data_IF_119467350498
#
_entry.id   IF_119467350498
#
_cell.length_a   1.000
_cell.length_b   1.000
_cell.length_c   1.000
_cell.angle_alpha   90.00
_cell.angle_beta   90.00
_cell.angle_gamma   90.00
#
_symmetry.space_group_name_H-M   'P 1'
#
loop_
_entity.id
_entity.type
_entity.pdbx_description
1 polymer ?
#
# COMPACT_ATOMS: atom_id res chain seq x y z
N UNK A 1 5.36 -24.49 1.91
CA UNK A 1 5.54 -24.17 -0.13
C UNK A 1 4.50 -22.82 0.19
N UNK A 2 5.07 -21.62 -1.16
CA UNK A 2 4.13 -20.24 -0.59
C UNK A 2 3.11 -20.70 -1.14
N UNK A 3 2.27 -20.06 -1.15
CA UNK A 3 0.93 -19.80 -1.95
C UNK A 3 0.84 -19.03 -3.00
N UNK A 4 0.74 -19.26 -4.15
CA UNK A 4 0.74 -18.52 -5.74
C UNK A 4 -0.01 -17.15 -5.43
N UNK A 5 -0.98 -17.09 -4.76
CA UNK A 5 -1.33 -15.36 -4.98
C UNK A 5 -0.76 -14.45 -3.35
N UNK A 6 0.11 -15.27 -3.38
CA UNK A 6 0.99 -14.43 -2.26
C UNK A 6 2.16 -14.33 -2.45
N UNK A 7 2.99 -14.70 -3.15
CA UNK A 7 4.34 -15.37 -4.23
C UNK A 7 3.83 -14.13 -5.67
N UNK A 8 2.77 -13.91 -5.96
CA UNK A 8 2.58 -12.68 -6.67
C UNK A 8 2.99 -11.25 -6.13
N UNK A 9 3.48 -11.29 -4.67
CA UNK A 9 3.76 -9.95 -3.99
C UNK A 9 5.54 -10.35 -4.45
N UNK A 10 5.56 -11.10 -4.63
CA UNK A 10 7.44 -11.77 -4.41
C UNK A 10 8.11 -9.99 -5.15
N UNK A 11 7.35 -9.72 -6.39
CA UNK A 11 7.79 -8.45 -6.50
C UNK A 11 8.19 -7.15 -6.30
N UNK A 12 7.11 -7.34 -4.79
CA UNK A 12 7.50 -5.79 -3.85
C UNK A 12 8.49 -6.04 -2.98
N UNK A 13 8.95 -7.51 -3.00
CA UNK A 13 9.98 -7.73 -2.20
C UNK A 13 11.15 -6.68 -2.35
N UNK A 14 11.87 -6.06 -1.03
CA UNK A 14 13.36 -5.37 -1.39
C UNK A 14 13.03 -4.65 -0.55
N UNK A 15 14.30 -3.27 -1.15
CA UNK A 15 14.04 -2.09 -0.51
C UNK A 15 14.33 -1.09 -1.98
N UNK A 16 12.90 0.01 -1.37
CA UNK A 16 12.69 1.14 -2.20
C UNK A 16 12.70 2.42 -1.67
N UNK A 17 12.93 3.28 -2.42
CA UNK A 17 12.90 4.65 -1.88
C UNK A 17 11.59 4.79 -2.38
N UNK A 18 10.96 5.83 -1.35
CA UNK A 18 9.59 5.98 -1.16
C UNK A 18 9.40 8.15 -1.17
N UNK A 19 8.48 8.22 -2.62
CA UNK A 19 7.98 9.85 -2.22
C UNK A 19 6.81 10.02 -2.28
N UNK A 20 6.33 10.76 -1.50
CA UNK A 20 5.21 11.32 -1.46
C UNK A 20 4.91 12.18 -2.08
N UNK A 21 3.82 12.65 -3.09
CA UNK A 21 3.67 13.67 -3.87
C UNK A 21 2.12 13.64 -3.96
N UNK A 22 1.75 15.30 -4.43
CA UNK A 22 0.45 15.48 -4.77
C UNK A 22 -0.75 15.51 -3.80
N UNK A 23 -0.01 15.07 -2.49
CA UNK A 23 -0.83 15.45 -1.07
C UNK A 23 -1.29 16.66 -1.39
N UNK A 24 -3.07 17.06 -0.48
CA UNK A 24 -3.49 18.01 -0.57
C UNK A 24 -3.34 19.06 0.60
N UNK A 25 -3.29 17.96 1.73
CA UNK A 25 -2.54 18.47 2.92
C UNK A 25 -1.32 19.21 2.87
N UNK A 26 -0.06 19.15 1.70
CA UNK A 26 1.21 19.51 2.16
C UNK A 26 1.02 20.80 1.43
N UNK A 27 1.78 21.53 2.20
CA UNK A 27 2.24 23.22 2.08
C UNK A 27 3.57 23.50 1.47
N UNK A 28 3.87 24.12 0.50
CA UNK A 28 2.85 24.62 -0.72
C UNK A 28 2.69 23.43 -1.76
N UNK A 29 1.52 23.54 -2.46
CA UNK A 29 0.98 22.74 -3.45
C UNK A 29 2.08 21.87 -4.37
N UNK A 30 2.63 20.71 -4.45
CA UNK A 30 3.49 20.34 -5.58
C UNK A 30 4.78 19.76 -4.32
N UNK A 31 4.37 19.99 -3.59
CA UNK A 31 5.73 19.64 -1.96
C UNK A 31 5.99 17.90 -2.28
N UNK A 32 7.35 17.64 -2.45
CA UNK A 32 6.91 15.86 -2.24
C UNK A 32 8.06 15.78 -0.94
N UNK A 33 7.73 14.81 -0.34
CA UNK A 33 8.45 13.91 1.26
C UNK A 33 8.65 12.78 0.39
N UNK A 34 10.42 12.82 1.29
CA UNK A 34 10.71 11.85 0.81
C UNK A 34 11.33 10.55 2.07
N UNK A 35 11.13 9.31 1.20
CA UNK A 35 11.20 8.26 2.75
C UNK A 35 11.73 7.08 2.22
N UNK A 36 12.16 6.08 3.12
CA UNK A 36 12.09 4.67 2.25
C UNK A 36 11.21 3.57 2.61
N UNK A 37 11.21 2.22 2.18
CA UNK A 37 10.00 1.26 2.19
C UNK A 37 10.94 -0.30 2.03
N UNK A 38 10.74 -1.26 2.60
CA UNK A 38 11.34 -2.50 2.71
C UNK A 38 10.11 -2.98 2.68
N UNK A 39 9.97 -4.05 1.45
CA UNK A 39 9.47 -5.19 2.05
C UNK A 39 10.00 -6.72 1.63
N UNK A 40 9.56 -7.45 2.75
CA UNK A 40 10.04 -8.85 3.05
C UNK A 40 9.34 -10.06 3.55
N UNK A 41 9.45 -11.02 3.13
CA UNK A 41 8.73 -12.06 3.18
C UNK A 41 8.79 -12.86 5.13
N UNK A 42 7.27 -12.67 5.15
CA UNK A 42 7.23 -13.78 7.04
C UNK A 42 7.15 -15.21 6.92
N UNK A 43 7.65 -15.99 6.72
CA UNK A 43 7.50 -16.99 6.79
C UNK A 43 7.28 -17.48 5.36
N UNK A 44 6.42 -18.53 4.73
CA UNK A 44 5.86 -18.51 3.52
C UNK A 44 4.91 -18.21 3.31
N UNK A 45 4.12 -17.60 4.48
CA UNK A 45 2.41 -16.94 3.90
C UNK A 45 2.27 -15.82 4.17
N UNK A 46 3.08 -15.18 4.57
CA UNK A 46 2.96 -13.55 4.54
C UNK A 46 4.01 -12.37 3.82
N UNK A 47 3.95 -11.47 3.22
CA UNK A 47 4.94 -10.04 2.98
C UNK A 47 4.17 -9.38 3.94
N UNK A 48 5.33 -8.51 4.45
CA UNK A 48 5.05 -7.04 4.75
C UNK A 48 5.85 -6.03 4.28
N UNK A 49 5.41 -5.04 4.14
CA UNK A 49 6.12 -3.67 3.46
C UNK A 49 5.94 -2.22 4.78
N UNK A 50 7.24 -1.99 4.98
CA UNK A 50 7.20 -1.37 6.15
C UNK A 50 7.85 0.18 5.27
N UNK A 51 7.21 1.44 5.72
CA UNK A 51 7.87 3.22 5.30
C UNK A 51 7.92 3.67 6.34
N UNK A 52 9.36 4.16 6.07
CA UNK A 52 9.56 5.23 6.60
C UNK A 52 10.00 6.46 6.30
N UNK A 53 9.39 7.97 6.83
CA UNK A 53 9.65 9.12 6.07
C UNK A 53 10.61 9.93 7.23
N UNK A 54 11.60 10.67 7.11
CA UNK A 54 12.91 10.90 7.60
C UNK A 54 13.14 10.75 9.09
N UNK A 55 13.41 8.56 8.92
CA UNK A 55 14.07 7.71 9.85
C UNK A 55 13.21 7.57 10.52
N UNK A 56 11.41 8.05 10.60
CA UNK A 56 10.74 7.80 11.70
C UNK A 56 9.75 6.94 11.26
N UNK A 57 9.11 5.96 11.62
CA UNK A 57 8.08 4.53 11.05
C UNK A 57 7.35 5.84 10.46
N UNK A 58 6.35 5.33 8.98
CA UNK A 58 5.02 6.24 8.62
C UNK A 58 4.27 5.13 8.86
N UNK A 59 4.19 4.12 8.26
CA UNK A 59 2.80 3.20 7.67
C UNK A 59 3.81 1.49 7.79
N UNK A 60 2.93 0.54 7.88
CA UNK A 60 3.03 -1.09 8.04
C UNK A 60 1.76 -1.73 7.41
N UNK A 61 2.12 -2.27 6.36
CA UNK A 61 1.58 -3.51 5.85
C UNK A 61 1.56 -4.72 5.81
N UNK A 62 0.60 -5.43 6.25
CA UNK A 62 0.93 -7.19 6.31
C UNK A 62 -0.36 -8.07 5.67
N UNK A 63 0.36 -8.72 4.14
CA UNK A 63 -0.23 -9.13 3.51
C UNK A 63 -0.04 -10.76 3.67
N UNK A 64 -1.34 -11.17 3.61
CA UNK A 64 -1.87 -12.56 3.54
C UNK A 64 -2.83 -12.64 2.93
N UNK A 65 -3.40 -14.53 3.07
CA UNK A 65 -4.30 -14.76 2.46
C UNK A 65 -5.56 -15.33 3.40
N UNK A 66 -6.67 -15.56 2.91
CA UNK A 66 -7.68 -16.36 4.08
C UNK A 66 -8.21 -17.39 2.71
N UNK A 67 -8.20 -18.42 3.15
CA UNK A 67 -8.12 -19.88 2.28
C UNK A 67 -9.50 -19.82 1.99
N UNK A 68 -10.51 -19.69 2.48
CA UNK A 68 -11.88 -20.01 2.75
C UNK A 68 -12.64 -19.40 1.61
N UNK A 69 -12.23 -18.14 0.91
CA UNK A 69 -12.71 -17.44 0.06
C UNK A 69 -11.90 -17.16 -0.90
N UNK A 70 -10.30 -17.18 -0.80
CA UNK A 70 -9.33 -16.99 -1.87
C UNK A 70 -8.98 -15.15 -1.88
N UNK A 71 -9.01 -14.92 -0.82
CA UNK A 71 -8.99 -13.37 -0.99
C UNK A 71 -7.27 -12.81 -0.26
N UNK A 72 -6.66 -11.82 -1.16
CA UNK A 72 -5.74 -11.47 -0.26
C UNK A 72 -6.22 -10.66 0.72
N UNK A 73 -5.57 -10.86 1.89
CA UNK A 73 -5.97 -9.48 2.69
C UNK A 73 -4.74 -8.83 3.10
N UNK A 74 -4.70 -7.08 3.47
CA UNK A 74 -3.72 -6.46 3.96
C UNK A 74 -3.96 -5.81 5.13
N UNK A 75 -3.82 -6.41 6.25
CA UNK A 75 -3.66 -5.17 7.90
C UNK A 75 -2.53 -4.51 7.40
N UNK A 76 -3.20 -3.24 8.09
CA UNK A 76 -2.61 -1.83 7.95
C UNK A 76 -2.97 -0.99 9.94
N UNK A 77 -1.23 -0.68 9.98
CA UNK A 77 -1.43 0.51 11.24
C UNK A 77 -0.52 1.37 10.89
N UNK A 78 -0.23 2.22 11.19
CA UNK A 78 1.07 4.06 10.99
C UNK A 78 0.62 3.85 12.40
N UNK A 79 1.67 5.54 13.05
CA UNK A 79 2.31 6.10 14.79
C UNK A 79 0.53 6.03 14.93
N UNK A 80 0.13 6.67 14.49
CA UNK A 80 -1.98 6.98 14.75
C UNK A 80 -2.37 5.97 15.76
N UNK A 81 -2.97 5.71 16.52
CA UNK A 81 -3.97 4.37 17.10
C UNK A 81 -4.99 4.08 16.51
N UNK A 82 -4.96 4.10 14.57
CA UNK A 82 -5.83 3.41 14.19
C UNK A 82 -5.20 1.89 13.25
N UNK A 83 -5.78 0.86 13.05
CA UNK A 83 -5.83 -0.11 12.34
C UNK A 83 -6.28 -0.23 11.31
N UNK A 84 -6.25 -0.87 10.23
CA UNK A 84 -7.33 -1.09 8.85
C UNK A 84 -7.01 -2.76 8.61
N UNK A 85 -7.94 -3.01 7.60
CA UNK A 85 -8.13 -4.59 6.98
C UNK A 85 -8.47 -3.84 5.60
N UNK A 86 -7.95 -4.08 4.37
CA UNK A 86 -8.14 -4.20 3.18
C UNK A 86 -8.51 -5.49 2.44
N UNK A 87 -9.58 -5.68 1.60
CA UNK A 87 -9.54 -6.09 0.71
C UNK A 87 -8.88 -5.97 -0.75
N UNK A 88 -7.58 -7.24 -0.97
CA UNK A 88 -6.13 -6.27 -2.01
C UNK A 88 -6.69 -7.04 -3.19
N UNK A 89 -6.06 -6.86 -4.44
CA UNK A 89 -6.29 -7.89 -5.78
C UNK A 89 -4.63 -7.42 -6.06
N UNK A 90 -4.04 -8.62 -6.43
CA UNK A 90 -3.06 -7.76 -7.21
C UNK A 90 -2.33 -9.07 -8.24
N UNK A 91 -2.87 -8.37 -9.67
CA UNK A 91 -3.13 -9.03 -10.86
C UNK A 91 -2.20 -8.06 -12.36
N UNK A 92 -1.59 -9.09 -12.84
CA UNK A 92 -1.24 -8.45 -14.19
C UNK A 92 0.09 -6.90 -14.04
N UNK A 93 0.46 -7.12 -12.58
CA UNK A 93 1.30 -5.54 -12.52
C UNK A 93 -0.22 -4.75 -11.69
N UNK A 94 -0.76 -4.59 -11.73
CA UNK A 94 -2.22 -4.13 -10.90
C UNK A 94 -2.37 -4.56 -9.39
N UNK A 95 -2.05 -3.27 -8.42
CA UNK A 95 -1.97 -3.75 -6.97
C UNK A 95 -3.19 -2.82 -6.75
N UNK A 96 -4.56 -3.20 -5.87
CA UNK A 96 -5.47 -2.79 -5.38
C UNK A 96 -5.91 -2.93 -4.02
N UNK A 97 -5.83 -2.02 -3.15
CA UNK A 97 -6.28 -2.33 -1.90
C UNK A 97 -7.86 -0.94 -1.11
N UNK A 98 -8.27 -1.96 -0.99
CA UNK A 98 -10.05 -1.83 -0.67
C UNK A 98 -10.49 -1.78 0.32
N UNK A 99 -11.05 -0.57 1.14
CA UNK A 99 -11.72 -0.87 2.62
C UNK A 99 -12.71 -0.32 2.14
N UNK A 100 -13.80 -0.80 2.65
CA UNK A 100 -15.45 -0.21 2.46
C UNK A 100 -15.97 -0.12 3.81
N UNK A 101 -15.37 0.25 5.38
CA UNK A 101 -16.03 0.23 6.26
C UNK A 101 -17.09 1.73 6.53
N UNK A 102 -17.82 1.61 7.84
CA UNK A 102 -18.66 2.30 7.69
C UNK A 102 -18.51 3.85 8.06
N UNK A 103 -17.59 4.10 8.32
CA UNK A 103 -16.68 5.59 8.55
C UNK A 103 -16.68 6.54 7.05
N UNK A 104 -15.95 5.70 5.95
CA UNK A 104 -15.36 6.32 5.16
C UNK A 104 -14.81 4.99 4.21
N UNK A 105 -15.09 4.97 2.91
CA UNK A 105 -14.49 4.17 2.06
C UNK A 105 -13.25 4.65 1.58
N UNK A 106 -11.99 3.82 1.59
CA UNK A 106 -10.75 4.04 1.12
C UNK A 106 -9.84 3.06 0.19
N UNK A 107 -9.59 3.61 -0.75
CA UNK A 107 -8.50 2.59 -1.12
C UNK A 107 -7.18 3.25 -2.26
N UNK A 108 -6.33 2.11 -2.31
CA UNK A 108 -5.00 2.45 -3.30
C UNK A 108 -4.85 1.73 -4.51
N UNK A 109 -4.53 2.65 -5.35
CA UNK A 109 -4.88 1.68 -6.52
C UNK A 109 -3.03 2.20 -7.36
N UNK A 110 -2.56 0.66 -7.35
CA UNK A 110 -1.18 1.36 -8.33
C UNK A 110 -0.92 0.57 -9.63
N UNK A 111 -0.01 0.76 -9.90
CA UNK A 111 0.74 0.01 -11.20
C UNK A 111 2.29 -0.94 -10.88
N UNK A 112 2.54 -1.64 -10.90
CA UNK A 112 3.73 -2.22 -10.49
C UNK A 112 4.80 -2.78 -11.27
N UNK A 113 5.86 -2.35 -11.61
CA UNK A 113 7.08 -3.34 -12.30
C UNK A 113 7.85 -3.85 -11.52
N UNK A 114 9.18 -4.60 -12.40
CA UNK A 114 10.18 -4.84 -11.08
C UNK A 114 11.22 -3.38 -10.65
N UNK A 115 11.37 -2.69 -11.09
CA UNK A 115 11.87 -1.35 -10.51
C UNK A 115 10.94 -0.41 -10.08
N UNK A 116 10.21 0.06 -10.20
CA UNK A 116 8.81 0.64 -10.08
C UNK A 116 7.20 0.64 -9.73
N UNK A 117 6.86 1.58 -8.69
CA UNK A 117 5.62 1.23 -8.35
C UNK A 117 4.87 2.97 -8.50
N UNK A 118 3.85 3.04 -8.72
CA UNK A 118 3.65 4.28 -9.01
C UNK A 118 1.77 3.93 -8.65
N UNK A 119 1.36 4.52 -7.34
CA UNK A 119 0.10 4.13 -6.83
C UNK A 119 -0.56 5.92 -6.61
N UNK A 120 -1.95 6.11 -5.64
CA UNK A 120 -2.10 6.83 -5.07
C UNK A 120 -3.16 6.27 -4.02
N UNK A 121 -3.59 6.97 -2.89
CA UNK A 121 -4.42 6.55 -2.27
C UNK A 121 -6.08 7.84 -2.59
N UNK A 122 -7.02 7.31 -2.37
CA UNK A 122 -8.14 7.59 -2.53
C UNK A 122 -8.86 7.70 -1.54
N UNK A 123 -9.96 8.83 -0.77
CA UNK A 123 -11.09 8.24 -0.19
C UNK A 123 -12.35 9.08 -0.81
N UNK A 124 -13.55 8.43 -0.12
CA UNK A 124 -14.71 8.42 0.27
C UNK A 124 -15.44 8.41 0.71
N UNK A 125 -16.42 9.52 1.41
CA UNK A 125 -17.22 10.03 2.38
C UNK A 125 -18.50 9.24 2.16
N UNK A 126 -18.97 9.09 0.62
CA UNK A 126 -20.23 8.83 0.07
C UNK A 126 -20.46 7.38 -0.51
N UNK A 127 -19.96 6.55 0.37
CA UNK A 127 -19.86 5.31 -0.30
C UNK A 127 -19.59 4.54 -1.32
N UNK A 128 -18.36 5.53 -2.33
CA UNK A 128 -17.62 4.37 -3.19
C UNK A 128 -18.20 5.50 -4.74
N UNK A 129 -19.19 6.45 -4.16
CA UNK A 129 -20.10 7.46 -5.14
C UNK A 129 -18.94 8.06 -5.70
N UNK A 130 -18.07 9.40 -5.24
CA UNK A 130 -17.19 10.00 -5.16
C UNK A 130 -16.00 9.99 -4.91
N UNK A 131 -14.86 9.76 -5.35
CA UNK A 131 -13.65 9.83 -4.89
C UNK A 131 -12.29 11.14 -5.06
N UNK A 132 -11.98 11.07 -3.78
CA UNK A 132 -10.86 12.39 -3.47
C UNK A 132 -9.59 11.53 -3.25
N UNK A 133 -8.74 12.27 -4.69
CA UNK A 133 -7.58 12.10 -4.42
C UNK A 133 -6.52 12.40 -3.38
N UNK A 134 -6.30 11.59 -2.23
CA UNK A 134 -5.45 12.16 -0.96
C UNK A 134 -4.16 12.86 -1.24
N UNK A 135 -2.91 11.62 -1.89
CA UNK A 135 -2.12 11.63 -2.53
C UNK A 135 -1.43 10.83 -3.34
N UNK A 136 -0.26 11.04 -4.04
CA UNK A 136 0.36 9.83 -4.43
C UNK A 136 1.87 8.73 -3.93
N UNK A 137 1.86 7.99 -4.05
CA UNK A 137 2.61 7.01 -3.55
C UNK A 137 3.88 6.67 -4.84
N UNK A 138 4.91 6.94 -4.94
CA UNK A 138 6.04 6.54 -5.91
C UNK A 138 7.04 5.17 -5.31
N UNK A 139 7.58 4.70 -5.29
CA UNK A 139 8.28 3.61 -5.14
C UNK A 139 9.62 3.13 -6.16
N UNK A 140 10.74 3.51 -5.98
CA UNK A 140 11.44 3.55 -7.15
C UNK A 140 12.31 2.29 -6.55
N UNK A 141 13.43 1.50 -7.12
CA UNK A 141 13.98 0.26 -6.11
C UNK A 141 15.28 0.95 -5.89
N UNK A 142 16.01 0.79 -4.45
CA UNK A 142 17.32 1.10 -4.36
C UNK A 142 18.05 0.55 -4.96
N UNK A 143 19.02 1.54 -5.91
CA UNK A 143 20.29 0.84 -6.29
C UNK A 143 21.24 0.08 -5.18
#
# INVERSE_FOLDING_TARGET
>A
MRNPDVEALDVLVGEWKLTIADAWFLEPPGTKQHGSATARWIGDAFVELRAELNGEHMWHFMFGRSDANGQLVTLYHDPRPTSRVFRTTFAGGEWVMLREDPDFHQRFVATVTADRIDGHWDASQDAGVTWRKDFDLIFERST
#
